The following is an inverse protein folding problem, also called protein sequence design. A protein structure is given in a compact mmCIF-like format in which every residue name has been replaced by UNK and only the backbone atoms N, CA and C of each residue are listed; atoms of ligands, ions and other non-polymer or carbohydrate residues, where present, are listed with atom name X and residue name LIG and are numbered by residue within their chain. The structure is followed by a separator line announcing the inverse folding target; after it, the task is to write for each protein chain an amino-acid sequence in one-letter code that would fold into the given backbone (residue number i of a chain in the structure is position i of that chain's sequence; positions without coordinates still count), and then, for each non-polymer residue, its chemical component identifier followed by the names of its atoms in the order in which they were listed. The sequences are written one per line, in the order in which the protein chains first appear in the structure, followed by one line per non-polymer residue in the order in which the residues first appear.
data_IF_068251069472
#
_entry.id   IF_068251069472
#
_cell.length_a   1.000
_cell.length_b   1.000
_cell.length_c   1.000
_cell.angle_alpha   90.00
_cell.angle_beta   90.00
_cell.angle_gamma   90.00
#
_symmetry.space_group_name_H-M   'P 1'
#
loop_
_entity.id
_entity.type
_entity.pdbx_description
1 polymer ?
#
# COMPACT_ATOMS: atom_id res chain seq x y z
N UNK A 1 -0.65 -13.99 12.51
CA UNK A 1 -1.94 -13.07 11.58
C UNK A 1 -2.35 -14.03 10.14
N UNK A 2 -2.72 -15.38 10.38
CA UNK A 2 -3.19 -16.10 9.06
C UNK A 2 -2.14 -15.68 7.95
N UNK A 3 -2.83 -15.85 7.04
CA UNK A 3 -2.69 -15.93 5.63
C UNK A 3 -1.99 -14.65 5.11
N UNK A 4 -1.89 -13.58 6.18
CA UNK A 4 -1.37 -12.31 5.92
C UNK A 4 0.27 -12.18 6.18
N UNK A 5 0.79 -13.27 7.19
CA UNK A 5 1.98 -13.12 7.61
C UNK A 5 2.98 -13.03 6.83
N UNK A 6 4.32 -12.28 7.34
CA UNK A 6 5.47 -12.37 6.29
C UNK A 6 6.85 -12.65 6.89
N UNK A 7 7.42 -13.58 6.91
CA UNK A 7 8.55 -14.19 8.10
C UNK A 7 9.92 -12.74 7.84
N UNK A 8 10.03 -12.51 7.14
CA UNK A 8 10.95 -11.47 6.98
C UNK A 8 10.46 -10.31 7.95
N UNK A 9 9.54 -10.30 8.07
CA UNK A 9 9.01 -8.95 8.46
C UNK A 9 8.62 -9.07 10.47
N UNK A 10 8.46 -10.63 10.71
CA UNK A 10 7.53 -11.59 11.42
C UNK A 10 6.33 -10.84 12.07
N UNK A 11 5.33 -10.25 10.97
CA UNK A 11 4.48 -9.60 11.20
C UNK A 11 3.48 -9.69 9.97
N UNK A 12 2.30 -9.04 9.72
CA UNK A 12 1.68 -8.57 8.47
C UNK A 12 2.08 -7.04 8.15
N UNK A 13 2.62 -6.95 6.98
CA UNK A 13 3.23 -5.72 6.78
C UNK A 13 2.41 -4.64 6.33
N UNK A 14 2.51 -3.50 7.14
CA UNK A 14 1.69 -2.44 7.02
C UNK A 14 1.51 -1.74 5.70
N UNK A 15 2.94 -0.53 5.77
CA UNK A 15 2.74 0.21 4.64
C UNK A 15 4.31 -0.38 3.71
N UNK A 16 4.47 -0.08 2.70
CA UNK A 16 5.91 0.10 1.96
C UNK A 16 6.29 1.50 1.20
N UNK A 17 7.68 1.45 0.86
CA UNK A 17 8.06 2.61 0.18
C UNK A 17 8.44 2.36 -1.10
N UNK A 18 7.74 3.31 -2.27
CA UNK A 18 8.10 2.84 -3.78
C UNK A 18 8.85 3.71 -4.14
N UNK A 19 9.55 4.06 -5.82
CA UNK A 19 10.00 5.11 -5.94
C UNK A 19 8.84 5.26 -7.22
N UNK A 20 7.96 5.41 -6.79
CA UNK A 20 6.86 6.11 -7.57
C UNK A 20 6.90 7.43 -7.51
N UNK A 21 6.69 8.14 -8.51
CA UNK A 21 7.02 9.73 -8.84
C UNK A 21 5.46 10.39 -8.74
N UNK A 22 5.10 11.17 -7.72
CA UNK A 22 3.58 11.23 -7.41
C UNK A 22 3.69 12.76 -5.99
N UNK A 23 2.98 13.48 -6.79
CA UNK A 23 2.45 14.60 -6.00
C UNK A 23 0.73 14.49 -5.65
N UNK A 24 0.47 15.43 -5.16
CA UNK A 24 -1.26 16.07 -4.93
C UNK A 24 -1.78 15.71 -5.56
N UNK A 25 -3.18 15.14 -4.90
CA UNK A 25 -4.11 14.03 -6.31
C UNK A 25 -3.74 13.31 -6.51
N UNK A 26 -2.79 12.39 -6.11
CA UNK A 26 -2.50 10.83 -5.72
C UNK A 26 -3.33 10.31 -5.00
N UNK A 27 -3.63 10.89 -4.10
CA UNK A 27 -4.01 10.30 -2.90
C UNK A 27 -4.92 9.20 -3.00
N UNK A 28 -4.71 7.69 -2.70
CA UNK A 28 -5.94 6.78 -3.07
C UNK A 28 -5.74 6.38 -4.42
N UNK A 29 -4.36 6.78 -4.86
CA UNK A 29 -4.17 6.11 -5.81
C UNK A 29 -3.78 4.20 -6.05
N UNK A 30 -4.64 3.60 -6.79
CA UNK A 30 -4.47 2.11 -6.80
C UNK A 30 -2.55 1.86 -7.43
N UNK A 31 -2.29 0.86 -6.56
CA UNK A 31 -0.88 0.38 -6.60
C UNK A 31 -0.74 -1.16 -7.14
N UNK A 32 -0.33 -1.27 -8.52
CA UNK A 32 -0.32 -1.96 -9.25
C UNK A 32 0.97 -2.79 -9.57
N UNK A 33 0.83 -4.31 -9.25
CA UNK A 33 2.04 -5.24 -9.73
C UNK A 33 2.56 -5.22 -11.14
N UNK A 34 3.55 -6.02 -11.56
CA UNK A 34 3.45 -6.41 -12.78
C UNK A 34 2.38 -6.97 -13.66
N UNK A 35 1.77 -7.88 -12.99
CA UNK A 35 0.38 -8.43 -13.53
C UNK A 35 -0.99 -7.16 -13.73
N UNK A 36 -0.66 -6.49 -12.97
CA UNK A 36 -1.74 -5.74 -12.90
C UNK A 36 -2.97 -5.92 -11.85
N UNK A 37 -2.12 -6.35 -11.06
CA UNK A 37 -2.93 -6.98 -9.66
C UNK A 37 -2.85 -5.91 -8.53
N UNK A 38 -3.55 -6.01 -7.84
CA UNK A 38 -3.66 -4.59 -6.62
C UNK A 38 -2.93 -4.93 -5.27
N UNK A 39 -1.80 -4.43 -5.28
CA UNK A 39 -0.70 -4.26 -3.73
C UNK A 39 -1.04 -3.21 -2.93
N UNK A 40 -1.44 -2.25 -3.16
CA UNK A 40 -1.53 -1.48 -2.42
C UNK A 40 -2.23 0.23 -2.52
N UNK A 41 -2.31 0.91 -1.98
CA UNK A 41 -3.43 2.25 -2.47
C UNK A 41 -2.05 3.76 -1.57
N UNK A 42 -1.26 4.27 -2.54
CA UNK A 42 -1.26 5.23 -2.26
C UNK A 42 -1.71 6.13 -1.42
N UNK A 43 -0.86 6.67 -0.06
CA UNK A 43 -1.92 8.00 0.74
C UNK A 43 -0.86 9.43 1.10
N UNK A 44 0.52 8.62 0.46
CA UNK A 44 1.43 9.83 1.07
C UNK A 44 2.73 9.65 0.29
N UNK A 45 3.87 10.79 0.70
CA UNK A 45 5.12 10.70 0.09
C UNK A 45 6.16 10.47 1.50
N UNK A 46 7.38 10.68 1.59
CA UNK A 46 8.24 10.74 2.62
C UNK A 46 8.71 12.03 2.68
N UNK A 47 9.26 12.55 3.52
CA UNK A 47 9.70 14.27 3.78
C UNK A 47 10.79 15.23 2.27
N UNK A 48 11.54 14.19 1.88
CA UNK A 48 12.08 14.16 0.60
C UNK A 48 11.38 14.40 -0.99
N UNK A 49 9.65 14.02 -0.64
CA UNK A 49 8.90 14.03 -1.88
C UNK A 49 8.34 15.47 -1.69
N UNK A 50 8.52 16.46 -0.48
CA UNK A 50 7.84 17.92 -0.54
C UNK A 50 8.09 18.83 -1.90
N UNK A 51 9.18 18.28 -2.40
CA UNK A 51 9.67 18.86 -3.98
C UNK A 51 8.64 18.56 -4.98
N UNK A 52 8.57 17.16 -5.04
CA UNK A 52 8.28 16.70 -6.26
C UNK A 52 7.15 17.59 -7.13
N UNK A 53 6.57 18.13 -6.85
CA UNK A 53 5.87 19.53 -7.86
C UNK A 53 7.00 20.27 -8.88
N UNK A 54 8.59 20.35 -8.26
CA UNK A 54 9.49 20.80 -8.97
C UNK A 54 10.69 20.00 -9.18
N UNK A 55 11.07 19.07 -8.91
CA UNK A 55 12.25 17.86 -8.82
C UNK A 55 11.78 16.93 -8.40
N UNK A 56 12.39 15.53 -9.24
CA UNK A 56 12.31 14.54 -8.50
C UNK A 56 13.72 13.88 -8.35
N UNK A 57 13.81 13.72 -7.03
CA UNK A 57 15.11 13.02 -7.12
C UNK A 57 15.45 11.40 -6.33
N UNK A 58 15.75 10.54 -7.72
CA UNK A 58 15.36 8.76 -7.40
C UNK A 58 15.69 8.06 -6.57
N UNK A 59 17.25 9.16 -5.59
CA UNK A 59 17.96 8.21 -4.70
C UNK A 59 17.47 8.78 -3.19
N UNK A 60 16.01 9.54 -3.07
CA UNK A 60 15.79 10.30 -1.71
C UNK A 60 14.12 9.82 -2.23
N UNK A 61 13.35 10.58 -2.89
CA UNK A 61 12.36 10.32 -2.96
C UNK A 61 11.56 9.36 -2.73
N UNK A 62 10.23 9.02 -1.98
CA UNK A 62 9.87 7.94 -2.29
C UNK A 62 8.03 7.83 -1.77
N UNK A 63 7.61 7.29 -2.49
CA UNK A 63 6.05 7.49 -2.24
C UNK A 63 5.38 6.12 -0.93
N UNK A 64 4.49 6.53 -0.14
CA UNK A 64 4.44 5.85 1.04
C UNK A 64 2.95 5.09 0.77
N UNK A 65 3.33 3.50 0.35
CA UNK A 65 1.91 2.84 0.02
C UNK A 65 0.76 1.93 1.34
N UNK A 66 -0.02 1.89 1.45
CA UNK A 66 -0.85 0.64 2.61
C UNK A 66 -0.63 -0.71 1.98
N UNK A 67 -0.21 -1.45 2.15
CA UNK A 67 -0.07 -2.74 2.13
C UNK A 67 -1.59 -3.69 1.88
N UNK A 68 -1.69 -3.83 1.00
CA UNK A 68 -2.99 -4.60 0.56
C UNK A 68 -3.56 -6.04 1.50
N UNK A 69 -2.20 -6.60 1.65
CA UNK A 69 -2.29 -7.69 2.71
C UNK A 69 -3.03 -7.29 4.00
N UNK A 70 -2.29 -5.77 4.55
CA UNK A 70 -2.74 -4.70 5.77
C UNK A 70 -4.71 -4.46 5.96
N UNK A 71 -5.29 -4.32 4.86
CA UNK A 71 -6.32 -3.80 4.25
C UNK A 71 -7.23 -5.50 4.92
N UNK A 72 -6.63 -6.10 3.95
CA UNK A 72 -7.39 -7.36 3.94
C UNK A 72 -7.51 -8.25 5.09
N UNK A 73 -6.29 -8.22 6.52
CA UNK A 73 -6.05 -8.52 7.90
C UNK A 73 -6.97 -7.06 8.44
N UNK A 74 -6.86 -6.26 8.29
CA UNK A 74 -7.91 -5.27 9.11
C UNK A 74 -9.21 -5.40 9.24
N UNK A 75 -9.45 -6.04 7.68
CA UNK A 75 -11.23 -6.29 6.88
C UNK A 75 -11.14 -7.40 8.34
N UNK A 76 -10.44 -8.36 7.81
CA UNK A 76 -10.89 -9.94 8.57
C UNK A 76 -11.00 -10.31 10.12
N UNK A 77 -10.10 -9.10 10.22
CA UNK A 77 -9.46 -10.03 11.98
C UNK A 77 -10.21 -8.80 13.07
N UNK A 78 -9.85 -7.46 12.56
CA UNK A 78 -10.74 -6.40 13.23
C UNK A 78 -12.13 -6.22 13.23
N UNK A 79 -12.40 -5.70 12.05
CA UNK A 79 -13.52 -5.34 11.54
C UNK A 79 -14.49 -6.36 11.45
N UNK A 80 -14.11 -7.87 11.20
CA UNK A 80 -14.73 -8.79 10.90
C UNK A 80 -15.74 -8.71 9.73
N UNK A 81 -15.30 -7.79 8.64
CA UNK A 81 -16.21 -7.76 7.32
C UNK A 81 -16.07 -8.56 6.61
N UNK A 82 -17.08 -9.74 6.77
CA UNK A 82 -17.22 -10.84 5.45
C UNK A 82 -17.26 -10.64 4.11
N UNK A 83 -18.47 -9.58 4.06
CA UNK A 83 -19.40 -9.40 2.74
C UNK A 83 -18.64 -8.80 1.95
N UNK A 84 -17.38 -7.76 2.21
CA UNK A 84 -16.53 -7.03 1.65
C UNK A 84 -15.61 -7.91 0.81
N UNK A 85 -15.03 -8.94 1.60
CA UNK A 85 -14.35 -9.92 1.51
C UNK A 85 -14.62 -10.89 0.04
N UNK A 86 -15.81 -11.39 0.51
CA UNK A 86 -16.64 -12.42 -0.26
C UNK A 86 -16.76 -11.47 -1.54
N UNK A 87 -17.16 -9.75 -1.81
CA UNK A 87 -17.13 -9.25 -3.07
C UNK A 87 -16.07 -9.26 -3.95
N UNK A 88 -14.76 -8.97 -3.26
CA UNK A 88 -13.65 -8.82 -3.82
C UNK A 88 -12.93 -10.17 -4.08
N UNK A 89 -13.54 -11.65 -4.16
CA UNK A 89 -13.25 -12.68 -4.45
C UNK A 89 -12.29 -13.65 -3.04
N UNK A 90 -11.76 -13.13 -2.54
CA UNK A 90 -11.17 -13.20 -1.36
C UNK A 90 -11.28 -14.38 -0.22
N UNK A 91 -10.82 -15.24 -0.27
CA UNK A 91 -11.10 -17.21 0.39
C UNK A 91 -10.42 -17.12 1.68
#
# INVERSE_FOLDING_TARGET
FGPYYVKALDSVPVNFLATLDTTGGNSGSPVLNKKGELVGLLFDGTLDAVISDWDFNPKMVRSICVDSRYMLWQMSTVDKTTRLLDEMGIK
#
